data_IF_159928034035
#
_entry.id   IF_159928034035
#
_cell.length_a   1.000
_cell.length_b   1.000
_cell.length_c   1.000
_cell.angle_alpha   90.00
_cell.angle_beta   90.00
_cell.angle_gamma   90.00
#
_symmetry.space_group_name_H-M   'P 1'
#
loop_
_entity.id
_entity.type
_entity.pdbx_description
1 polymer ?
#
# COMPACT_ATOMS: atom_id res chain seq x y z
N UNK A 1 33.41 -8.14 33.89
CA UNK A 1 32.81 -8.76 32.96
C UNK A 1 31.71 -7.29 32.35
N UNK A 2 31.78 -6.82 31.15
CA UNK A 2 30.66 -5.89 30.53
C UNK A 2 30.10 -6.76 30.19
N UNK A 3 28.64 -7.21 30.81
CA UNK A 3 27.53 -7.88 30.70
C UNK A 3 26.79 -6.62 29.08
N UNK A 4 26.78 -7.39 28.54
CA UNK A 4 26.19 -6.45 27.23
C UNK A 4 24.96 -6.28 27.80
N UNK A 5 24.21 -5.03 28.13
CA UNK A 5 23.43 -4.64 28.35
C UNK A 5 22.34 -4.52 26.57
N UNK A 6 20.99 -5.43 27.52
CA UNK A 6 19.86 -5.47 26.34
C UNK A 6 19.48 -4.10 25.37
N UNK A 7 18.74 -4.18 24.06
CA UNK A 7 18.76 -3.48 23.31
C UNK A 7 17.81 -2.14 23.69
N UNK A 8 18.99 -1.04 23.59
CA UNK A 8 18.49 0.44 24.06
C UNK A 8 18.61 0.77 25.62
N UNK A 9 19.10 -0.02 26.00
CA UNK A 9 19.72 0.04 28.20
C UNK A 9 21.25 0.43 28.11
N UNK A 10 20.80 1.54 28.45
CA UNK A 10 22.41 2.48 28.77
C UNK A 10 22.11 2.83 29.93
N UNK A 11 23.55 2.66 30.65
CA UNK A 11 24.24 3.39 32.13
C UNK A 11 23.94 4.58 32.49
N UNK A 12 23.02 5.16 33.30
CA UNK A 12 22.67 6.72 34.00
C UNK A 12 23.37 6.98 35.02
N UNK A 13 23.20 5.51 35.99
CA UNK A 13 24.50 5.92 37.15
C UNK A 13 24.56 4.96 37.89
N UNK A 14 25.12 5.27 39.02
CA UNK A 14 25.34 3.36 40.25
C UNK A 14 24.70 2.75 40.37
N UNK A 15 23.03 3.20 40.50
CA UNK A 15 22.21 2.44 41.18
C UNK A 15 20.67 2.26 39.49
N UNK A 16 20.61 3.27 38.78
CA UNK A 16 19.91 2.90 37.78
C UNK A 16 20.87 2.69 36.08
N UNK A 17 20.03 2.12 35.44
CA UNK A 17 20.36 2.34 33.49
C UNK A 17 18.76 3.22 33.39
N UNK A 18 19.38 3.48 32.09
CA UNK A 18 17.71 4.03 31.41
C UNK A 18 17.43 3.34 30.09
N UNK A 19 16.77 3.30 30.08
CA UNK A 19 15.88 2.64 28.78
C UNK A 19 15.94 3.91 27.51
N UNK A 20 16.44 3.47 26.40
CA UNK A 20 15.90 4.82 25.61
C UNK A 20 15.04 4.92 24.85
N UNK A 21 14.51 3.29 23.95
CA UNK A 21 13.49 2.87 24.00
C UNK A 21 12.02 3.94 24.91
N UNK A 22 12.04 3.58 26.02
CA UNK A 22 10.86 4.05 26.83
C UNK A 22 11.11 5.16 27.38
N UNK A 23 12.25 6.00 27.64
CA UNK A 23 12.23 7.21 28.16
C UNK A 23 12.66 7.30 29.87
N UNK A 24 12.70 5.95 30.22
CA UNK A 24 12.58 5.16 31.66
C UNK A 24 13.71 4.99 32.29
N UNK A 25 13.69 5.63 33.78
CA UNK A 25 14.77 4.91 34.57
C UNK A 25 14.44 3.87 35.13
N UNK A 26 15.37 2.53 35.02
CA UNK A 26 15.28 1.09 35.99
C UNK A 26 16.40 1.09 36.93
N UNK A 27 15.82 0.54 38.06
CA UNK A 27 16.90 0.09 39.37
C UNK A 27 17.97 -0.53 38.05
N UNK A 28 19.03 -0.68 38.45
CA UNK A 28 20.44 -1.53 37.74
C UNK A 28 20.40 -2.93 38.92
N UNK A 29 19.58 -3.67 38.75
CA UNK A 29 18.80 -5.09 38.94
C UNK A 29 18.39 -6.03 37.91
N UNK A 30 19.27 -6.58 37.74
CA UNK A 30 18.55 -7.83 36.42
C UNK A 30 17.17 -8.28 36.17
N UNK A 31 16.72 -8.83 37.41
CA UNK A 31 15.60 -9.02 37.40
C UNK A 31 14.58 -7.79 36.64
N UNK A 32 14.77 -6.62 37.18
CA UNK A 32 14.18 -5.18 37.16
C UNK A 32 14.47 -4.86 35.43
N UNK A 33 15.40 -4.97 35.32
CA UNK A 33 15.73 -4.61 33.71
C UNK A 33 15.18 -6.05 32.76
N UNK A 34 15.08 -7.41 33.02
CA UNK A 34 14.50 -8.44 32.52
C UNK A 34 12.93 -8.08 32.71
N UNK A 35 12.10 -7.69 33.72
CA UNK A 35 10.96 -7.63 33.45
C UNK A 35 10.53 -6.68 32.66
N UNK A 36 11.49 -5.08 32.44
CA UNK A 36 11.22 -4.08 31.71
C UNK A 36 10.95 -4.57 30.31
N UNK A 37 12.21 -5.20 30.27
CA UNK A 37 12.44 -5.11 28.38
C UNK A 37 11.53 -6.40 28.06
N UNK A 38 10.91 -7.47 28.78
CA UNK A 38 10.04 -8.28 28.03
C UNK A 38 8.28 -7.84 28.72
N UNK A 39 8.41 -6.38 29.13
CA UNK A 39 7.20 -6.20 29.31
C UNK A 39 6.79 -5.66 27.90
N UNK A 40 4.81 -5.72 27.75
CA UNK A 40 4.32 -5.13 26.58
C UNK A 40 4.90 -3.80 26.36
N UNK A 41 4.62 -2.67 27.00
CA UNK A 41 4.97 -1.43 26.38
C UNK A 41 6.38 -1.43 25.64
N UNK A 42 7.52 -2.48 26.45
CA UNK A 42 8.83 -1.98 25.68
C UNK A 42 8.89 -2.88 24.19
N UNK A 43 7.72 -4.00 23.91
CA UNK A 43 7.75 -4.40 22.68
C UNK A 43 6.90 -3.43 21.94
N UNK A 44 6.23 -3.15 21.90
CA UNK A 44 4.95 -1.91 21.93
C UNK A 44 6.29 -0.81 21.13
N UNK A 45 6.89 -0.28 21.95
CA UNK A 45 7.83 1.16 21.72
C UNK A 45 9.15 0.40 20.97
N UNK A 46 9.63 -1.17 20.19
CA UNK A 46 10.24 -1.70 19.58
C UNK A 46 9.60 -1.66 18.10
N UNK A 47 8.73 -2.23 18.27
CA UNK A 47 7.66 -2.28 16.95
C UNK A 47 7.83 -1.14 16.30
N UNK A 48 7.12 0.20 17.02
CA UNK A 48 7.17 1.64 16.40
C UNK A 48 8.61 1.88 16.10
N UNK A 49 9.58 1.72 16.51
CA UNK A 49 11.00 2.14 15.78
C UNK A 49 11.07 1.27 14.97
N UNK A 50 10.70 0.24 14.31
CA UNK A 50 10.35 0.11 13.23
C UNK A 50 9.52 0.27 12.24
N UNK A 51 8.29 0.34 12.35
CA UNK A 51 7.79 1.00 11.95
C UNK A 51 7.98 2.77 11.64
N UNK A 52 8.80 3.01 11.98
CA UNK A 52 9.47 4.37 12.30
C UNK A 52 10.78 4.44 11.78
N UNK A 53 11.29 4.14 11.04
CA UNK A 53 12.66 3.81 10.65
C UNK A 53 13.86 4.56 11.74
N UNK A 54 13.78 3.52 13.28
CA UNK A 54 14.27 4.55 14.03
C UNK A 54 15.21 2.94 14.40
N UNK A 55 16.83 3.27 14.85
CA UNK A 55 17.22 1.82 14.98
C UNK A 55 18.30 2.18 16.34
N UNK A 56 18.40 1.98 16.97
CA UNK A 56 19.76 1.84 17.84
C UNK A 56 20.86 1.31 17.61
N UNK A 57 21.92 2.17 17.89
CA UNK A 57 23.32 1.80 17.32
C UNK A 57 24.40 2.65 17.96
N UNK A 58 25.28 2.15 18.45
CA UNK A 58 26.35 2.86 18.84
C UNK A 58 26.11 3.65 20.48
N UNK A 59 25.42 2.90 20.96
CA UNK A 59 24.48 3.77 22.18
C UNK A 59 23.83 4.83 22.15
N UNK A 60 23.38 5.21 20.51
CA UNK A 60 22.34 6.00 20.80
C UNK A 60 21.17 5.44 19.75
N UNK A 61 19.93 6.30 19.69
CA UNK A 61 18.71 6.28 18.65
C UNK A 61 19.25 6.94 17.62
N UNK A 62 18.92 6.11 16.50
CA UNK A 62 19.31 7.00 15.37
C UNK A 62 17.67 6.81 14.68
N UNK A 63 16.70 8.39 13.89
CA UNK A 63 15.82 8.02 13.09
C UNK A 63 16.49 8.44 11.89
N UNK A 64 16.57 7.56 10.69
CA UNK A 64 16.18 7.30 9.27
C UNK A 64 16.02 8.08 8.19
N UNK A 65 14.11 8.38 8.83
CA UNK A 65 13.44 9.48 8.22
C UNK A 65 13.86 11.18 8.47
N UNK A 66 14.09 11.35 9.81
CA UNK A 66 14.70 12.36 9.71
C UNK A 66 15.99 12.87 9.96
N UNK A 67 16.70 11.87 9.61
CA UNK A 67 18.50 11.32 9.74
C UNK A 67 19.12 12.65 10.69
N UNK A 68 18.21 12.22 11.76
CA UNK A 68 19.09 12.86 13.12
C UNK A 68 19.37 11.68 14.53
N UNK A 69 19.86 11.63 15.14
CA UNK A 69 20.14 11.13 16.42
C UNK A 69 19.19 11.34 17.23
N UNK A 70 18.55 11.45 17.80
CA UNK A 70 17.66 11.65 19.35
C UNK A 70 18.56 11.91 20.65
N UNK A 71 17.79 12.97 20.74
CA UNK A 71 18.63 12.92 22.37
C UNK A 71 18.69 11.90 23.31
N UNK A 72 19.28 12.24 24.31
CA UNK A 72 19.64 10.77 25.20
C UNK A 72 18.09 10.97 26.45
N UNK A 73 17.36 12.13 26.37
CA UNK A 73 16.02 12.69 26.62
C UNK A 73 14.86 12.28 26.10
N UNK A 74 14.83 12.09 24.80
CA UNK A 74 13.52 11.90 24.02
C UNK A 74 13.83 10.39 23.96
N UNK A 75 12.02 10.10 24.38
CA UNK A 75 11.93 8.49 23.64
C UNK A 75 11.52 8.48 22.32
N UNK A 76 11.09 6.95 21.96
CA UNK A 76 10.62 6.98 20.45
C UNK A 76 9.21 7.09 20.25
N UNK A 77 8.34 7.49 21.41
CA UNK A 77 7.07 7.94 21.20
C UNK A 77 6.77 9.67 21.26
N UNK A 78 7.76 10.12 21.94
CA UNK A 78 7.91 11.65 21.89
C UNK A 78 8.42 12.04 20.73
N UNK A 79 9.97 11.30 20.18
CA UNK A 79 9.93 11.88 18.85
C UNK A 79 9.28 11.77 17.50
N UNK A 80 8.45 10.37 17.45
CA UNK A 80 7.67 10.03 16.97
C UNK A 80 6.42 11.04 16.10
N UNK A 81 5.88 11.49 17.56
CA UNK A 81 5.03 12.89 17.73
C UNK A 81 5.06 13.72 17.46
N UNK A 82 6.47 14.14 17.10
CA UNK A 82 7.45 15.23 16.70
C UNK A 82 6.69 16.17 15.47
N UNK A 83 6.07 17.18 15.39
CA UNK A 83 5.74 17.90 14.23
C UNK A 83 6.31 17.14 12.77
N UNK A 84 7.97 17.42 13.17
CA UNK A 84 8.40 17.20 12.18
C UNK A 84 8.74 15.55 11.35
N UNK A 85 8.61 14.61 12.58
CA UNK A 85 8.22 13.73 12.12
C UNK A 85 7.18 13.17 11.14
N UNK A 86 6.28 13.82 12.39
CA UNK A 86 4.74 12.95 11.64
C UNK A 86 4.31 13.82 10.27
N UNK A 87 4.66 15.16 10.02
CA UNK A 87 4.72 15.99 8.62
C UNK A 87 5.52 14.52 7.72
N UNK A 88 6.45 14.80 8.10
CA UNK A 88 7.84 13.67 7.05
C UNK A 88 6.37 12.59 6.31
N UNK A 89 6.41 11.78 7.92
CA UNK A 89 5.94 10.45 7.64
C UNK A 89 4.40 10.55 6.76
N UNK A 90 3.83 11.75 7.25
CA UNK A 90 2.14 12.00 6.61
C UNK A 90 2.40 12.19 4.54
N UNK A 91 3.97 13.06 4.54
CA UNK A 91 3.95 13.54 3.28
C UNK A 91 4.67 12.25 2.70
N UNK A 92 5.13 11.38 2.99
CA UNK A 92 5.86 10.21 2.74
C UNK A 92 4.46 8.97 2.29
N UNK A 93 3.61 8.71 2.93
CA UNK A 93 2.89 8.24 3.27
C UNK A 93 1.66 8.61 1.78
N UNK A 94 1.31 9.86 1.75
CA UNK A 94 0.41 10.33 1.09
C UNK A 94 0.93 10.35 -0.80
N UNK A 95 2.43 10.16 -0.54
CA UNK A 95 3.13 9.70 -1.98
C UNK A 95 3.58 8.48 -2.12
N UNK A 96 3.07 7.68 -1.71
CA UNK A 96 3.10 6.36 -1.68
C UNK A 96 1.69 5.31 -1.28
N UNK A 97 0.59 6.09 -0.78
CA UNK A 97 -0.45 5.69 -0.77
C UNK A 97 -1.06 5.05 -2.53
N UNK A 98 -1.81 3.97 -2.71
CA UNK A 98 -2.27 3.67 -3.82
C UNK A 98 -0.92 3.51 -4.98
N UNK A 99 0.18 3.70 -4.97
CA UNK A 99 1.12 3.90 -5.93
C UNK A 99 1.78 2.55 -6.02
N UNK A 100 1.58 1.27 -5.27
CA UNK A 100 2.05 0.00 -5.08
C UNK A 100 4.09 0.28 -4.52
N UNK A 101 3.86 1.05 -3.96
CA UNK A 101 5.65 1.26 -3.49
C UNK A 101 5.60 0.89 -1.90
N UNK A 102 6.11 -0.24 -1.78
CA UNK A 102 6.63 -1.05 -0.45
C UNK A 102 7.88 -0.25 0.66
N UNK A 103 7.62 0.32 1.53
CA UNK A 103 8.25 0.98 2.70
C UNK A 103 9.10 0.48 3.50
N UNK A 104 8.58 -0.99 3.65
CA UNK A 104 8.64 -2.09 5.16
C UNK A 104 10.11 -2.25 5.14
N UNK A 105 10.79 -2.48 3.78
CA UNK A 105 12.64 -2.56 4.28
C UNK A 105 13.27 -1.51 4.34
N UNK A 106 13.10 -0.24 4.19
CA UNK A 106 13.21 0.57 4.27
C UNK A 106 13.16 1.25 5.84
N UNK A 107 11.72 0.97 6.06
CA UNK A 107 11.07 1.21 8.02
C UNK A 107 12.06 0.50 8.41
N UNK A 108 12.04 -1.00 8.68
CA UNK A 108 12.79 -1.63 9.29
C UNK A 108 14.23 -1.39 8.94
N UNK A 109 14.92 -0.28 8.38
CA UNK A 109 16.30 0.09 8.36
C UNK A 109 17.08 -1.08 7.38
N UNK A 110 16.36 -1.90 7.13
CA UNK A 110 17.07 -3.23 6.44
C UNK A 110 17.98 -2.35 4.83
N UNK A 111 17.69 -1.76 4.11
CA UNK A 111 17.55 -1.44 2.84
C UNK A 111 17.53 0.58 3.33
N UNK A 112 18.24 1.15 1.84
CA UNK A 112 18.38 2.98 1.97
C UNK A 112 17.11 3.07 0.83
N UNK A 113 16.49 2.09 0.05
CA UNK A 113 15.87 2.53 -0.76
C UNK A 113 14.21 1.82 -0.53
N UNK A 114 13.15 2.66 -1.07
CA UNK A 114 12.09 1.62 -1.29
C UNK A 114 12.02 1.16 -2.26
N UNK A 115 10.73 0.31 -2.44
CA UNK A 115 10.27 -0.81 -3.80
C UNK A 115 9.40 -0.50 -4.46
N UNK A 116 9.56 -0.13 -5.78
CA UNK A 116 7.88 0.05 -6.26
C UNK A 116 7.70 -1.45 -7.10
N UNK A 117 6.30 -2.03 -6.67
CA UNK A 117 6.20 -3.18 -7.52
C UNK A 117 5.33 -3.11 -8.96
N UNK A 118 4.88 -1.93 -9.58
CA UNK A 118 4.75 -1.84 -10.81
C UNK A 118 5.64 -1.58 -11.82
N UNK A 119 6.81 -1.04 -11.15
CA UNK A 119 7.53 -1.06 -11.99
C UNK A 119 9.05 -2.12 -11.72
N UNK A 120 8.80 -2.36 -10.48
CA UNK A 120 10.09 -3.14 -10.74
C UNK A 120 11.28 -2.77 -10.10
N UNK A 121 11.57 -1.47 -9.09
CA UNK A 121 12.19 -0.58 -9.30
C UNK A 121 12.62 -0.27 -8.26
N UNK A 122 13.69 -0.34 -7.28
CA UNK A 122 14.27 0.10 -6.33
C UNK A 122 14.45 1.93 -6.43
N UNK A 123 13.64 2.76 -5.34
CA UNK A 123 13.82 4.07 -5.69
C UNK A 123 14.42 4.66 -3.60
N UNK A 124 16.03 5.41 -4.42
CA UNK A 124 16.18 6.41 -2.97
C UNK A 124 15.20 6.75 -2.32
N UNK A 125 14.95 6.25 -0.96
CA UNK A 125 13.74 7.16 -0.21
C UNK A 125 13.81 8.95 0.32
N UNK A 126 13.51 9.50 -0.96
CA UNK A 126 13.17 10.58 -0.33
C UNK A 126 12.23 11.43 -0.74
N UNK A 127 11.51 12.26 -0.26
CA UNK A 127 9.77 13.08 -0.88
C UNK A 127 10.00 13.32 -2.06
N UNK A 128 11.25 13.95 -2.91
CA UNK A 128 12.04 14.25 -3.91
C UNK A 128 11.82 12.88 -4.93
N UNK A 129 12.73 12.35 -4.78
CA UNK A 129 12.16 11.42 -5.90
C UNK A 129 11.24 10.22 -5.92
N UNK A 130 10.33 9.64 -4.71
CA UNK A 130 9.83 9.43 -4.75
C UNK A 130 8.29 10.10 -5.73
N UNK A 131 8.24 11.51 -5.37
CA UNK A 131 7.04 12.76 -6.50
C UNK A 131 8.11 11.93 -7.34
N UNK A 132 9.33 12.86 -8.05
CA UNK A 132 9.79 12.20 -9.14
C UNK A 132 9.09 10.69 -10.14
N UNK A 133 9.31 9.86 -9.16
CA UNK A 133 8.99 8.31 -9.89
C UNK A 133 7.16 7.99 -9.95
N UNK A 134 6.87 8.67 -8.85
CA UNK A 134 4.92 8.22 -9.32
C UNK A 134 4.65 9.45 -10.26
N UNK A 135 5.43 10.69 -10.78
CA UNK A 135 4.83 11.58 -11.53
C UNK A 135 5.39 11.18 -13.16
N UNK A 136 6.41 9.86 -13.04
CA UNK A 136 6.87 9.69 -14.12
C UNK A 136 6.02 8.84 -15.19
N UNK A 137 5.67 8.99 -16.64
CA UNK A 137 4.70 8.98 -17.26
C UNK A 137 4.94 7.07 -17.06
N UNK A 138 6.24 6.58 -17.75
CA UNK A 138 6.15 4.82 -17.17
C UNK A 138 5.68 4.32 -16.30
N UNK A 139 5.96 5.29 -14.87
CA UNK A 139 5.53 4.80 -13.76
C UNK A 139 3.68 4.59 -13.83
N UNK A 140 3.18 5.66 -14.45
CA UNK A 140 1.82 6.37 -14.35
C UNK A 140 1.28 4.75 -15.01
N UNK A 141 1.74 4.77 -16.72
CA UNK A 141 1.50 3.22 -17.30
C UNK A 141 1.53 2.48 -16.92
N UNK A 142 2.05 1.80 -15.95
CA UNK A 142 2.35 0.84 -15.44
C UNK A 142 1.26 0.39 -14.63
N UNK A 143 0.64 1.58 -13.44
CA UNK A 143 -0.16 1.65 -13.16
C UNK A 143 -1.78 1.43 -14.12
N UNK A 144 -1.72 2.21 -14.25
CA UNK A 144 -3.03 2.33 -15.56
C UNK A 144 -3.11 0.43 -16.49
N UNK A 145 -1.98 -0.09 -16.86
CA UNK A 145 -1.56 -1.43 -17.33
C UNK A 145 -2.18 -2.64 -16.43
N UNK A 146 -1.88 -2.36 -14.84
CA UNK A 146 -2.27 -3.49 -13.84
C UNK A 146 -3.31 -2.82 -12.93
N UNK A 147 -4.50 -2.11 -13.64
CA UNK A 147 -5.81 -2.32 -12.85
C UNK A 147 -6.63 -1.73 -14.21
N UNK A 148 -6.36 -1.93 -15.91
CA UNK A 148 -6.90 -2.50 -16.72
C UNK A 148 -7.68 -3.17 -16.72
N UNK A 149 -7.64 -4.65 -16.53
CA UNK A 149 -7.75 -6.01 -16.55
C UNK A 149 -9.28 -6.30 -16.05
N UNK A 150 -8.77 -5.21 -14.16
CA UNK A 150 -9.63 -5.25 -13.05
C UNK A 150 -11.01 -4.05 -13.64
N UNK A 151 -10.98 -2.82 -14.06
CA UNK A 151 -11.30 -1.61 -14.23
C UNK A 151 -12.40 -0.93 -15.30
N UNK A 152 -11.16 -1.65 -16.86
CA UNK A 152 -11.81 -0.99 -17.78
C UNK A 152 -10.93 0.22 -18.25
N UNK A 153 -9.78 0.64 -17.80
CA UNK A 153 -9.35 1.79 -17.88
C UNK A 153 -7.98 1.50 -18.80
N UNK A 154 -7.82 2.65 -19.53
CA UNK A 154 -6.89 3.10 -20.72
C UNK A 154 -6.46 4.45 -20.62
N UNK A 155 -5.24 4.14 -20.91
CA UNK A 155 -4.07 5.70 -20.96
C UNK A 155 -4.65 6.59 -22.08
N UNK A 156 -5.39 8.27 -22.28
CA UNK A 156 -5.38 9.08 -23.12
C UNK A 156 -4.44 9.41 -24.03
N UNK A 157 -4.65 9.82 -25.19
CA UNK A 157 -3.87 10.14 -25.92
C UNK A 157 -3.06 11.74 -25.65
N UNK A 158 -3.59 12.45 -24.62
CA UNK A 158 -3.13 13.64 -24.10
C UNK A 158 -2.19 13.09 -22.97
N UNK A 159 -1.61 11.80 -22.45
CA UNK A 159 -1.12 11.65 -21.36
C UNK A 159 -0.91 12.15 -19.85
N UNK A 160 -2.25 12.50 -19.79
CA UNK A 160 -2.82 13.37 -18.75
C UNK A 160 -4.02 13.27 -17.68
N UNK A 161 -4.61 12.11 -18.71
CA UNK A 161 -6.02 11.61 -18.68
C UNK A 161 -6.05 9.96 -18.52
N UNK A 162 -7.11 9.06 -17.85
CA UNK A 162 -7.35 7.93 -18.44
C UNK A 162 -8.81 8.14 -18.58
N UNK A 163 -8.59 7.29 -19.80
CA UNK A 163 -10.37 6.51 -20.15
C UNK A 163 -10.71 5.80 -19.63
N UNK A 164 -12.11 5.74 -18.70
CA UNK A 164 -12.65 4.82 -18.16
C UNK A 164 -13.76 3.97 -19.15
N UNK A 165 -13.86 2.71 -19.96
CA UNK A 165 -14.58 2.30 -20.65
C UNK A 165 -16.13 1.70 -20.28
N UNK A 166 -15.76 1.59 -18.84
CA UNK A 166 -17.52 1.27 -18.41
C UNK A 166 -18.04 2.94 -18.13
N UNK A 167 -17.39 3.54 -17.24
CA UNK A 167 -18.83 5.26 -17.35
C UNK A 167 -18.59 5.96 -18.69
N UNK A 168 -17.94 5.79 -19.75
CA UNK A 168 -17.26 6.48 -20.86
C UNK A 168 -16.33 8.54 -20.55
N UNK A 169 -16.06 8.14 -19.39
CA UNK A 169 -15.57 9.33 -18.78
C UNK A 169 -14.02 9.70 -19.01
N UNK A 170 -13.31 10.31 -18.81
CA UNK A 170 -12.18 10.93 -18.70
C UNK A 170 -11.36 11.66 -17.35
N UNK A 171 -10.92 10.57 -16.74
CA UNK A 171 -10.07 10.77 -15.09
C UNK A 171 -9.08 11.06 -15.37
N UNK A 172 -8.33 12.23 -14.18
CA UNK A 172 -7.01 12.83 -14.12
C UNK A 172 -5.97 11.44 -13.99
N UNK A 173 -5.14 11.52 -14.83
CA UNK A 173 -4.37 10.46 -14.78
C UNK A 173 -2.82 10.22 -13.04
N UNK A 174 -3.88 10.33 -12.34
CA UNK A 174 -3.18 9.97 -10.89
C UNK A 174 -3.92 9.46 -10.48
N UNK A 175 -3.03 8.23 -9.21
CA UNK A 175 -3.63 7.40 -8.70
C UNK A 175 -5.24 7.43 -7.64
N UNK A 176 -4.67 8.87 -7.14
CA UNK A 176 -5.65 9.58 -6.13
C UNK A 176 -7.46 9.56 -7.04
N UNK A 177 -7.45 10.09 -8.14
CA UNK A 177 -8.14 10.36 -9.47
C UNK A 177 -9.11 9.07 -9.54
N UNK A 178 -7.94 8.36 -9.81
CA UNK A 178 -8.30 6.89 -10.36
C UNK A 178 -9.04 5.61 -9.40
N UNK A 179 -8.68 6.05 -8.09
CA UNK A 179 -9.05 5.07 -7.07
C UNK A 179 -10.35 5.43 -6.32
N UNK A 180 -10.09 7.18 -6.58
CA UNK A 180 -11.70 7.84 -5.82
C UNK A 180 -12.94 7.43 -7.00
N UNK A 181 -12.52 7.23 -8.29
CA UNK A 181 -13.37 6.86 -9.00
C UNK A 181 -13.51 5.00 -9.04
N UNK A 182 -12.68 4.39 -8.84
CA UNK A 182 -13.29 3.18 -8.74
C UNK A 182 -14.03 2.58 -7.46
N UNK A 183 -13.64 3.32 -6.20
CA UNK A 183 -14.49 2.79 -5.02
C UNK A 183 -14.97 3.90 -4.51
N UNK A 184 -15.25 4.75 -4.83
CA UNK A 184 -16.58 5.52 -4.59
C UNK A 184 -17.42 6.60 -5.70
N UNK A 185 -17.30 5.99 -7.08
CA UNK A 185 -17.73 6.49 -8.20
C UNK A 185 -19.22 5.04 -8.33
N UNK A 186 -20.51 5.69 -7.58
CA UNK A 186 -21.70 4.99 -8.01
C UNK A 186 -21.97 4.64 -8.86
N UNK A 187 -22.14 5.48 -10.10
CA UNK A 187 -21.98 4.58 -11.69
C UNK A 187 -21.10 3.21 -11.91
N UNK A 188 -19.71 3.29 -11.81
CA UNK A 188 -18.43 2.67 -12.01
C UNK A 188 -18.82 1.13 -11.15
N UNK A 189 -19.35 1.62 -9.76
CA UNK A 189 -19.28 0.43 -8.83
C UNK A 189 -21.17 -0.42 -9.50
N UNK A 190 -22.00 0.45 -9.29
CA UNK A 190 -23.29 -0.27 -9.74
C UNK A 190 -23.02 -1.12 -10.83
N UNK A 191 -22.33 -0.95 -12.17
CA UNK A 191 -22.13 -1.64 -13.65
C UNK A 191 -20.96 -3.10 -12.62
N UNK A 192 -20.23 -2.62 -11.75
CA UNK A 192 -19.84 -3.94 -12.07
C UNK A 192 -20.33 -5.12 -10.63
N UNK A 193 -21.25 -4.11 -9.65
CA UNK A 193 -22.06 -5.12 -9.22
C UNK A 193 -23.15 -6.28 -9.73
N UNK A 194 -23.74 -5.37 -10.68
CA UNK A 194 -24.80 -6.21 -11.50
C UNK A 194 -24.18 -6.58 -12.64
N UNK A 195 -22.71 -6.45 -12.93
CA UNK A 195 -22.33 -7.45 -13.92
C UNK A 195 -21.88 -8.47 -13.24
N UNK A 196 -21.43 -8.63 -12.55
CA UNK A 196 -20.77 -9.61 -11.51
C UNK A 196 -22.13 -10.83 -10.68
N UNK A 197 -23.13 -9.99 -10.54
CA UNK A 197 -24.47 -10.99 -10.10
C UNK A 197 -24.47 -11.81 -11.48
N UNK A 198 -24.55 -11.06 -12.57
CA UNK A 198 -25.17 -11.66 -13.37
C UNK A 198 -24.22 -13.08 -14.12
N UNK A 199 -22.98 -13.03 -13.66
CA UNK A 199 -22.22 -13.97 -14.66
C UNK A 199 -21.74 -14.89 -13.36
N UNK A 200 -22.07 -14.17 -12.06
CA UNK A 200 -21.80 -15.48 -10.89
C UNK A 200 -22.43 -16.89 -11.07
N UNK A 201 -21.62 -17.73 -11.19
CA UNK A 201 -21.68 -19.05 -11.43
C UNK A 201 -21.89 -19.60 -13.24
N UNK A 202 -22.22 -18.38 -13.81
CA UNK A 202 -22.77 -18.87 -15.01
C UNK A 202 -21.34 -18.77 -16.34
N UNK A 203 -19.61 -19.02 -15.87
CA UNK A 203 -18.64 -19.17 -16.29
C UNK A 203 -18.60 -17.89 -17.81
N UNK A 204 -19.03 -16.79 -17.23
CA UNK A 204 -18.89 -15.85 -18.39
C UNK A 204 -17.63 -14.72 -18.07
N UNK A 205 -16.87 -14.22 -18.96
CA UNK A 205 -15.32 -13.94 -18.59
C UNK A 205 -15.85 -12.44 -18.99
N UNK A 206 -15.21 -11.42 -18.34
CA UNK A 206 -15.35 -9.60 -19.06
C UNK A 206 -14.60 -9.28 -18.80
N UNK A 207 -12.85 -9.97 -18.70
CA UNK A 207 -11.92 -9.79 -19.06
C UNK A 207 -11.55 -9.65 -20.76
N UNK A 208 -11.74 -9.72 -21.85
CA UNK A 208 -11.78 -9.45 -22.82
C UNK A 208 -11.75 -7.86 -22.87
N UNK A 209 -12.70 -7.76 -22.60
CA UNK A 209 -13.72 -6.12 -22.50
C UNK A 209 -13.11 -5.51 -22.02
N UNK A 210 -12.39 -5.61 -20.61
CA UNK A 210 -12.28 -4.82 -19.38
C UNK A 210 -10.43 -4.57 -20.06
N UNK A 211 -9.62 -5.33 -21.06
CA UNK A 211 -8.46 -5.06 -21.60
C UNK A 211 -8.41 -5.29 -22.57
N UNK A 212 -9.28 -4.89 -23.71
CA UNK A 212 -9.29 -4.07 -25.11
C UNK A 212 -9.58 -3.06 -25.00
N UNK A 213 -9.56 -1.64 -25.33
CA UNK A 213 -10.42 -0.83 -26.00
C UNK A 213 -12.08 -1.07 -26.89
N UNK A 214 -11.52 -1.72 -27.73
CA UNK A 214 -12.09 -2.00 -28.75
C UNK A 214 -13.56 -3.02 -28.96
N UNK A 215 -13.06 -3.94 -27.82
CA UNK A 215 -13.51 -4.81 -27.65
C UNK A 215 -15.37 -4.70 -27.11
N UNK A 216 -15.85 -5.49 -27.32
CA UNK A 216 -17.16 -5.02 -27.06
C UNK A 216 -18.18 -6.08 -26.44
N UNK A 217 -17.63 -7.41 -26.27
CA UNK A 217 -18.25 -8.66 -25.69
C UNK A 217 -17.70 -9.20 -24.83
N UNK A 218 -18.41 -9.69 -24.14
CA UNK A 218 -17.58 -11.13 -22.94
C UNK A 218 -17.67 -11.98 -23.69
N UNK A 219 -17.07 -13.32 -22.92
CA UNK A 219 -17.13 -14.18 -23.63
C UNK A 219 -17.70 -15.19 -22.80
N UNK A 220 -18.92 -16.27 -23.10
CA UNK A 220 -19.25 -17.20 -22.73
C UNK A 220 -18.97 -18.16 -22.62
N UNK A 221 -18.03 -19.00 -21.70
CA UNK A 221 -17.20 -20.59 -21.70
C UNK A 221 -17.76 -21.55 -21.70
N UNK A 222 -19.16 -21.71 -21.63
CA UNK A 222 -20.30 -22.27 -21.17
C UNK A 222 -20.90 -22.19 -22.80
N UNK A 223 -21.30 -21.26 -23.52
CA UNK A 223 -21.28 -21.62 -25.09
C UNK A 223 -20.48 -20.98 -26.22
N UNK A 224 -19.65 -21.08 -25.53
CA UNK A 224 -18.31 -20.63 -26.23
C UNK A 224 -18.83 -19.55 -27.84
N UNK A 225 -19.70 -18.21 -26.78
CA UNK A 225 -19.93 -17.59 -28.01
C UNK A 225 -19.54 -15.94 -27.08
N UNK A 226 -19.40 -14.88 -28.00
CA UNK A 226 -19.45 -13.64 -27.49
C UNK A 226 -21.02 -13.29 -27.56
N UNK A 227 -20.96 -12.01 -26.32
CA UNK A 227 -22.18 -11.49 -25.88
C UNK A 227 -22.01 -9.96 -25.81
N UNK A 228 -22.53 -9.09 -25.79
CA UNK A 228 -22.30 -7.72 -25.85
C UNK A 228 -22.34 -7.43 -24.39
N UNK A 229 -21.01 -7.37 -24.31
CA UNK A 229 -20.82 -6.94 -22.66
C UNK A 229 -22.09 -5.40 -21.82
N UNK A 230 -22.89 -6.12 -21.99
CA UNK A 230 -23.90 -4.81 -20.87
C UNK A 230 -25.10 -5.95 -20.15
N UNK A 231 -25.50 -5.63 -19.23
CA UNK A 231 -26.56 -5.97 -18.20
C UNK A 231 -27.37 -6.46 -18.96
N UNK A 232 -28.46 -5.69 -19.71
CA UNK A 232 -29.46 -6.25 -20.81
C UNK A 232 -29.00 -7.55 -21.07
N UNK A 233 -27.57 -7.64 -22.07
CA UNK A 233 -27.68 -8.59 -23.03
C UNK A 233 -26.71 -9.94 -22.26
N UNK A 234 -26.22 -9.72 -21.34
CA UNK A 234 -25.84 -10.84 -20.33
C UNK A 234 -26.75 -11.34 -19.83
N UNK A 235 -27.62 -10.60 -18.98
CA UNK A 235 -29.10 -10.98 -18.48
C UNK A 235 -29.98 -12.22 -19.27
N UNK A 236 -29.86 -11.48 -20.61
CA UNK A 236 -31.16 -12.19 -21.45
C UNK A 236 -30.37 -13.02 -21.97
N UNK A 237 -28.93 -13.51 -22.08
CA UNK A 237 -28.40 -14.97 -22.48
C UNK A 237 -28.32 -15.63 -21.32
N UNK A 238 -27.90 -15.65 -20.51
CA UNK A 238 -27.65 -16.33 -19.08
C UNK A 238 -29.10 -17.16 -18.62
N UNK A 239 -30.04 -15.82 -18.86
CA UNK A 239 -31.68 -16.46 -18.45
C UNK A 239 -32.36 -17.43 -20.10
N UNK A 240 -31.76 -17.43 -20.99
CA UNK A 240 -31.87 -18.06 -22.17
C UNK A 240 -32.04 -19.87 -22.10
N UNK A 241 -32.98 -20.43 -22.43
CA UNK A 241 -32.99 -21.67 -22.71
C UNK A 241 -31.88 -22.03 -23.35
N UNK A 242 -31.19 -21.93 -24.52
CA UNK A 242 -30.02 -22.27 -24.91
C UNK A 242 -28.45 -22.56 -24.03
N UNK A 243 -28.55 -21.44 -23.25
CA UNK A 243 -27.73 -21.08 -21.93
C UNK A 243 -27.89 -22.51 -20.60
N UNK A 244 -29.44 -22.00 -20.28
CA UNK A 244 -29.96 -23.21 -19.26
C UNK A 244 -30.00 -24.96 -19.68
N UNK A 245 -30.24 -24.69 -20.93
CA UNK A 245 -30.18 -26.52 -21.39
C UNK A 245 -28.95 -27.01 -21.74
N UNK A 246 -27.73 -26.29 -21.84
CA UNK A 246 -26.54 -26.80 -22.65
C UNK A 246 -25.51 -27.69 -21.89
N UNK A 247 -25.83 -27.65 -20.56
CA UNK A 247 -25.61 -29.42 -19.91
C UNK A 247 -27.24 -29.45 -18.71
N UNK A 248 -27.85 -29.99 -19.52
CA UNK A 248 -29.25 -30.65 -18.35
C UNK A 248 -28.25 -31.63 -17.50
N UNK A 249 -29.08 -31.81 -16.57
CA UNK A 249 -29.33 -33.12 -16.12
C UNK A 249 -30.36 -33.82 -17.46
#
# INVERSE_FOLDING_TARGET
MKTDLPYGIIASSKTRVRCLCCGVYIPKANKCIEQHTNGAKHKENIELMNENAIRFSNGKMHCKLCKRVLSEEDSVTYHIESDDHANFMAALEDLVDGEFISLDPYLACEKDEVHCEVCNKNIYCSLKQIQEHVNDLYHRFQITERLKPLNGLFPAANNTEVWCKVCKIYIQDNVLSVLDHIDEDEEHIEWFSEIEDLIDNQDVSIEPYLTNEHEAYAFCNRCQMDIVCNAQSIQSHVHSEAHLNQFGL
#
